data_IF_723588845507
#
_entry.id   IF_723588845507
#
_cell.length_a   1.000
_cell.length_b   1.000
_cell.length_c   1.000
_cell.angle_alpha   90.00
_cell.angle_beta   90.00
_cell.angle_gamma   90.00
#
_symmetry.space_group_name_H-M   'P 1'
#
loop_
_entity.id
_entity.type
_entity.pdbx_description
1 polymer ?
#
# COMPACT_ATOMS: atom_id res chain seq x y z
N UNK A 1 -25.12 4.93 -28.00
CA UNK A 1 -24.84 4.85 -26.78
C UNK A 1 -23.12 4.27 -26.64
N UNK A 2 -22.49 5.08 -26.27
CA UNK A 2 -20.39 4.56 -26.66
C UNK A 2 -20.43 4.24 -25.50
N UNK A 3 -19.44 2.92 -25.46
CA UNK A 3 -18.52 1.95 -24.39
C UNK A 3 -17.80 2.81 -24.23
N UNK A 4 -17.19 4.00 -24.59
CA UNK A 4 -16.28 4.83 -24.18
C UNK A 4 -16.39 5.39 -22.94
N UNK A 5 -18.07 5.65 -22.54
CA UNK A 5 -18.19 6.55 -21.11
C UNK A 5 -18.13 5.48 -20.05
N UNK A 6 -18.90 4.28 -19.96
CA UNK A 6 -18.67 3.31 -18.95
C UNK A 6 -17.16 2.99 -18.49
N UNK A 7 -16.01 3.30 -19.58
CA UNK A 7 -15.23 3.26 -19.26
C UNK A 7 -14.39 3.99 -18.37
N UNK A 8 -14.81 5.30 -18.85
CA UNK A 8 -13.99 6.58 -18.18
C UNK A 8 -15.18 6.94 -16.85
N UNK A 9 -16.02 6.81 -16.25
CA UNK A 9 -16.29 6.63 -14.93
C UNK A 9 -15.86 5.66 -14.28
N UNK A 10 -14.71 5.03 -14.57
CA UNK A 10 -14.16 4.37 -14.10
C UNK A 10 -13.11 4.18 -13.13
N UNK A 11 -12.12 5.09 -14.05
CA UNK A 11 -11.14 5.50 -13.66
C UNK A 11 -10.44 6.13 -12.23
N UNK A 12 -11.16 7.35 -11.77
CA UNK A 12 -11.25 7.94 -10.52
C UNK A 12 -11.79 7.31 -9.76
N UNK A 13 -12.89 6.84 -9.64
CA UNK A 13 -13.12 5.69 -8.85
C UNK A 13 -12.31 4.64 -8.36
N UNK A 14 -11.95 3.99 -9.11
CA UNK A 14 -11.20 2.49 -8.82
C UNK A 14 -9.92 3.18 -8.01
N UNK A 15 -9.13 4.23 -8.73
CA UNK A 15 -8.07 5.06 -7.64
C UNK A 15 -8.75 5.08 -6.56
N UNK A 16 -9.78 6.09 -6.51
CA UNK A 16 -10.22 6.31 -5.08
C UNK A 16 -10.26 5.22 -4.22
N UNK A 17 -11.09 4.23 -4.40
CA UNK A 17 -11.30 2.49 -3.73
C UNK A 17 -9.80 2.35 -3.69
N UNK A 18 -9.28 2.42 -4.72
CA UNK A 18 -7.79 1.69 -4.15
C UNK A 18 -6.88 2.19 -3.49
N UNK A 19 -7.01 3.82 -3.27
CA UNK A 19 -6.21 4.59 -2.18
C UNK A 19 -6.52 4.63 -0.67
N UNK A 20 -8.12 4.06 -0.74
CA UNK A 20 -8.81 3.83 0.70
C UNK A 20 -8.63 2.33 0.95
N UNK A 21 -8.30 1.47 -0.06
CA UNK A 21 -7.71 0.41 1.01
C UNK A 21 -6.75 0.44 0.68
N UNK A 22 -5.40 1.53 0.64
CA UNK A 22 -4.25 1.18 0.71
C UNK A 22 -3.72 1.96 1.73
N UNK A 23 -4.55 2.81 1.90
CA UNK A 23 -4.75 3.77 3.44
C UNK A 23 -5.23 2.74 4.69
N UNK A 24 -5.90 2.21 4.43
CA UNK A 24 -6.74 0.99 5.77
C UNK A 24 -5.31 0.28 5.72
N UNK A 25 -4.93 0.00 4.92
CA UNK A 25 -3.63 -0.94 4.83
C UNK A 25 -2.24 -0.38 5.55
N UNK A 26 -1.90 0.80 5.80
CA UNK A 26 -1.07 1.40 6.27
C UNK A 26 -1.69 1.80 7.66
N UNK A 27 -2.80 2.28 7.72
CA UNK A 27 -3.17 2.16 9.16
C UNK A 27 -3.45 1.44 10.53
N UNK A 28 -3.32 -0.02 9.84
CA UNK A 28 -3.21 -1.26 9.93
C UNK A 28 -1.68 -1.64 10.76
N UNK A 29 -0.79 -1.27 9.60
CA UNK A 29 0.89 -1.63 9.58
C UNK A 29 1.15 -0.58 10.73
N UNK A 30 0.77 0.84 10.99
CA UNK A 30 1.07 1.31 12.35
C UNK A 30 0.70 1.39 13.29
N UNK A 31 -0.53 1.12 13.68
CA UNK A 31 -1.08 -0.14 14.57
C UNK A 31 0.10 -1.31 15.08
N UNK A 32 0.24 -2.55 14.16
CA UNK A 32 1.13 -3.49 14.51
C UNK A 32 2.70 -3.23 14.80
N UNK A 33 3.09 -2.31 13.94
CA UNK A 33 4.50 -1.96 14.31
C UNK A 33 4.89 -0.33 15.21
N UNK A 34 3.90 -0.29 15.95
CA UNK A 34 3.64 0.58 17.04
C UNK A 34 4.70 -0.18 18.43
N UNK A 35 6.26 0.09 18.63
CA UNK A 35 6.58 -0.33 19.73
C UNK A 35 6.84 0.27 20.74
N UNK A 36 6.33 1.92 21.18
CA UNK A 36 6.25 2.71 21.79
C UNK A 36 5.40 1.68 23.20
N UNK A 37 4.81 0.33 23.06
CA UNK A 37 3.89 -0.35 24.52
C UNK A 37 4.70 -0.78 25.26
N UNK A 38 4.60 -0.73 26.58
CA UNK A 38 4.77 -1.33 27.77
C UNK A 38 5.60 -2.95 27.72
N UNK A 39 7.00 -3.05 27.61
CA UNK A 39 7.86 -4.04 27.48
C UNK A 39 7.58 -5.35 28.65
N UNK A 40 6.00 -4.94 28.98
CA UNK A 40 5.51 -6.05 30.16
C UNK A 40 4.28 -6.87 29.02
N UNK A 41 4.44 -5.99 28.02
CA UNK A 41 3.06 -6.61 27.13
C UNK A 41 3.40 -7.38 25.65
N UNK A 42 4.89 -8.78 26.26
CA UNK A 42 5.25 -9.27 24.89
C UNK A 42 4.45 -10.17 24.38
N UNK A 43 3.32 -10.08 23.96
CA UNK A 43 2.23 -9.96 23.07
C UNK A 43 2.42 -10.04 21.24
N UNK A 44 1.95 -10.58 20.94
CA UNK A 44 1.51 -10.38 19.33
C UNK A 44 0.65 -9.22 19.41
N UNK A 45 1.20 -8.10 18.65
CA UNK A 45 0.84 -6.79 18.68
C UNK A 45 -1.08 -6.41 18.23
N UNK A 46 -1.19 -7.70 17.67
CA UNK A 46 -2.50 -7.63 16.31
C UNK A 46 -3.11 -9.27 17.03
N UNK A 47 -4.50 -8.89 16.74
CA UNK A 47 -5.73 -9.62 17.37
C UNK A 47 -6.13 -10.04 16.31
N UNK A 48 -7.21 -11.26 16.54
CA UNK A 48 -7.62 -12.45 14.79
C UNK A 48 -8.41 -11.10 14.38
N UNK A 49 -8.86 -10.13 14.85
CA UNK A 49 -9.61 -8.94 13.75
C UNK A 49 -8.55 -8.28 13.14
N UNK A 50 -7.40 -8.00 13.32
CA UNK A 50 -6.87 -7.45 12.39
C UNK A 50 -5.98 -8.88 11.59
N UNK A 51 -5.82 -9.71 11.81
CA UNK A 51 -5.05 -10.23 10.84
C UNK A 51 -6.28 -11.07 9.92
N UNK A 52 -7.74 -10.72 10.09
CA UNK A 52 -8.80 -11.06 9.25
C UNK A 52 -8.93 -9.74 8.09
N UNK A 53 -8.92 -8.17 8.81
CA UNK A 53 -8.32 -7.16 8.34
C UNK A 53 -7.62 -7.06 7.30
N UNK A 54 -6.45 -7.47 7.23
CA UNK A 54 -4.82 -7.49 7.01
C UNK A 54 -5.65 -8.55 5.27
N UNK A 55 -6.14 -10.26 5.71
CA UNK A 55 -6.51 -10.86 4.36
C UNK A 55 -7.39 -10.60 2.97
N UNK A 56 -8.31 -9.80 3.88
CA UNK A 56 -9.56 -9.08 3.42
C UNK A 56 -8.66 -7.78 2.53
N UNK A 57 -8.45 -7.20 3.06
CA UNK A 57 -7.26 -6.28 1.92
C UNK A 57 -6.40 -6.06 1.49
N UNK A 58 -5.55 -7.40 1.75
CA UNK A 58 -4.52 -7.84 0.72
C UNK A 58 -5.39 -8.98 -0.45
N UNK A 59 -6.74 -9.65 -0.26
CA UNK A 59 -7.32 -10.25 -1.63
C UNK A 59 -7.89 -9.22 -1.77
N UNK A 60 -8.43 -8.30 -2.11
CA UNK A 60 -9.00 -7.35 -2.73
C UNK A 60 -7.65 -6.24 -3.51
N UNK A 61 -6.50 -6.10 -3.06
CA UNK A 61 -5.68 -5.17 -3.74
C UNK A 61 -4.99 -6.34 -4.39
N UNK A 62 -5.17 -7.80 -4.60
CA UNK A 62 -4.12 -8.44 -5.08
C UNK A 62 -5.20 -9.02 -6.53
N UNK A 63 -6.50 -9.05 -6.21
CA UNK A 63 -7.35 -9.10 -7.33
C UNK A 63 -7.86 -7.48 -8.29
N UNK A 64 -7.17 -6.70 -7.68
CA UNK A 64 -7.11 -5.67 -8.51
C UNK A 64 -5.79 -5.01 -8.87
N UNK A 65 -4.63 -5.54 -8.82
CA UNK A 65 -3.60 -5.63 -8.94
C UNK A 65 -3.06 -5.50 -10.51
N UNK A 66 -3.44 -5.71 -11.47
CA UNK A 66 -3.25 -5.65 -13.19
C UNK A 66 -4.05 -4.35 -12.96
N UNK A 67 -4.68 -4.05 -13.12
CA UNK A 67 -5.88 -2.91 -13.13
C UNK A 67 -5.10 -1.49 -12.65
N UNK A 68 -5.07 -1.62 -11.44
CA UNK A 68 -3.63 -0.67 -10.86
C UNK A 68 -2.36 -0.29 -11.15
N UNK A 69 -1.61 -1.70 -12.10
CA UNK A 69 -0.82 -1.93 -12.99
C UNK A 69 -0.78 -0.94 -13.86
N UNK A 70 -1.51 -1.00 -14.55
CA UNK A 70 -1.70 -0.37 -15.99
C UNK A 70 -1.91 1.27 -15.45
N UNK A 71 -3.07 1.75 -14.80
CA UNK A 71 -2.85 2.92 -14.11
C UNK A 71 -1.23 3.52 -13.53
N UNK A 72 -0.98 3.03 -12.87
CA UNK A 72 0.25 2.83 -12.20
C UNK A 72 1.49 3.39 -13.31
N UNK A 73 1.18 2.59 -14.21
CA UNK A 73 2.36 2.64 -15.34
C UNK A 73 1.96 4.00 -15.70
N UNK A 74 1.01 4.46 -16.48
CA UNK A 74 0.52 5.84 -17.16
C UNK A 74 0.95 6.34 -16.08
N UNK A 75 0.42 6.80 -14.95
CA UNK A 75 0.94 8.17 -14.24
C UNK A 75 2.29 8.11 -13.92
N UNK A 76 3.06 6.91 -13.85
CA UNK A 76 4.86 7.00 -13.59
C UNK A 76 5.04 7.44 -14.85
N UNK A 77 5.10 6.99 -15.96
CA UNK A 77 5.65 7.80 -17.79
C UNK A 77 4.99 9.23 -17.66
N UNK A 78 3.92 9.59 -17.10
CA UNK A 78 3.71 11.44 -17.64
C UNK A 78 3.93 12.15 -16.30
N UNK A 79 4.02 11.30 -14.96
CA UNK A 79 4.20 12.98 -13.61
C UNK A 79 5.55 12.42 -13.11
N UNK A 80 5.83 10.66 -12.75
CA UNK A 80 6.91 10.64 -11.97
C UNK A 80 8.49 10.60 -12.50
N UNK A 81 8.57 10.31 -14.00
CA UNK A 81 9.78 9.79 -14.75
C UNK A 81 10.23 11.38 -15.13
N UNK A 82 9.10 12.55 -15.20
CA UNK A 82 9.47 13.75 -15.29
C UNK A 82 10.04 14.40 -13.64
N UNK A 83 10.02 13.55 -12.61
CA UNK A 83 10.52 14.29 -11.46
C UNK A 83 11.59 13.37 -10.71
N UNK A 84 12.24 12.55 -11.48
CA UNK A 84 13.19 11.83 -11.18
C UNK A 84 13.01 11.35 -9.69
N UNK A 85 12.39 10.17 -9.40
CA UNK A 85 12.46 9.30 -8.06
C UNK A 85 13.51 9.68 -7.20
N UNK A 86 13.65 10.51 -6.61
CA UNK A 86 14.60 10.85 -5.59
C UNK A 86 15.10 9.64 -4.27
N UNK A 87 13.83 8.46 -4.30
CA UNK A 87 13.83 7.56 -3.59
C UNK A 87 14.09 6.68 -4.11
N UNK A 88 15.43 5.45 -3.58
CA UNK A 88 16.03 4.13 -3.98
C UNK A 88 14.81 3.18 -4.22
N UNK A 89 14.27 2.78 -3.08
CA UNK A 89 13.17 2.09 -2.56
C UNK A 89 12.30 2.58 -4.64
N UNK A 90 11.51 3.50 -4.58
CA UNK A 90 10.67 3.91 -5.87
C UNK A 90 11.29 3.30 -7.26
N UNK A 91 12.67 3.41 -7.10
CA UNK A 91 13.59 3.06 -8.11
C UNK A 91 13.71 1.60 -8.45
N UNK A 92 13.86 1.09 -7.24
CA UNK A 92 13.81 -0.43 -7.30
C UNK A 92 12.31 -1.31 -7.47
N UNK A 93 11.40 -0.40 -6.87
CA UNK A 93 9.99 -1.14 -7.00
C UNK A 93 9.23 -0.73 -7.71
N UNK A 94 9.40 0.31 -8.82
CA UNK A 94 8.80 1.44 -9.70
C UNK A 94 7.35 0.54 -9.92
N UNK A 95 7.23 -0.50 -10.57
CA UNK A 95 6.47 -1.27 -11.15
C UNK A 95 5.06 -1.67 -10.62
N UNK A 96 5.35 -1.83 -9.29
CA UNK A 96 4.39 -1.64 -8.15
C UNK A 96 4.80 -1.31 -7.04
N UNK A 97 5.15 -0.02 -6.31
CA UNK A 97 5.93 -0.18 -5.07
C UNK A 97 5.01 -0.12 -3.84
N UNK A 98 3.81 -0.86 -4.29
CA UNK A 98 2.48 -1.10 -2.90
C UNK A 98 2.49 -2.68 -2.89
N UNK A 99 3.22 -3.33 -3.66
CA UNK A 99 3.14 -5.06 -3.50
C UNK A 99 3.62 -5.71 -2.48
N UNK A 100 4.74 -4.98 -1.54
CA UNK A 100 5.41 -5.81 -0.50
C UNK A 100 4.72 -6.11 0.57
N UNK A 101 3.61 -4.85 0.24
CA UNK A 101 2.84 -4.85 1.61
C UNK A 101 1.81 -5.97 1.76
N UNK A 102 1.77 -6.21 0.64
CA UNK A 102 0.19 -7.15 0.69
C UNK A 102 0.30 -8.90 -0.46
N UNK A 103 1.74 -8.99 -0.54
CA UNK A 103 2.20 -9.99 -1.21
C UNK A 103 2.29 -11.68 -0.24
N UNK A 104 2.63 -11.07 1.18
CA UNK A 104 2.42 -12.20 2.09
C UNK A 104 0.63 -12.62 2.33
N UNK A 105 0.76 -13.86 2.33
CA UNK A 105 -0.94 -14.82 2.42
C UNK A 105 -1.33 -13.77 4.02
N UNK A 106 -0.50 -13.71 4.70
CA UNK A 106 -0.88 -13.69 6.37
C UNK A 106 0.11 -12.55 7.13
N UNK A 107 -0.66 -11.80 7.43
CA UNK A 107 0.10 -10.84 8.75
C UNK A 107 1.30 -10.86 9.38
N UNK A 108 1.46 -12.43 10.13
CA UNK A 108 2.69 -13.33 10.33
C UNK A 108 3.98 -12.93 9.84
N UNK A 109 3.80 -13.54 8.15
CA UNK A 109 4.12 -13.34 7.26
C UNK A 109 4.79 -12.51 6.51
N UNK A 110 3.92 -11.65 6.65
CA UNK A 110 4.51 -10.06 6.37
C UNK A 110 5.48 -9.58 7.52
N UNK A 111 5.00 -9.68 8.60
CA UNK A 111 5.84 -9.47 10.02
C UNK A 111 7.55 -10.01 8.80
N UNK A 112 7.36 -11.42 9.05
CA UNK A 112 8.63 -12.32 8.96
C UNK A 112 9.35 -11.95 7.75
N UNK A 113 8.51 -11.38 6.32
CA UNK A 113 9.21 -10.86 5.37
C UNK A 113 9.98 -9.58 5.29
N UNK A 114 9.41 -9.02 6.45
CA UNK A 114 10.22 -7.47 6.34
C UNK A 114 11.52 -7.73 7.53
N UNK A 115 11.56 -9.06 7.94
CA UNK A 115 12.41 -9.19 8.89
C UNK A 115 12.28 -8.77 10.32
N UNK A 116 10.81 -8.24 10.67
CA UNK A 116 10.52 -7.34 12.04
C UNK A 116 10.88 -8.62 13.26
N UNK A 117 10.52 -9.58 12.82
CA UNK A 117 10.22 -10.83 13.67
C UNK A 117 10.66 -12.27 12.89
N UNK A 118 10.89 -13.18 13.89
CA UNK A 118 11.68 -14.31 13.46
C UNK A 118 11.11 -15.48 13.74
N UNK A 119 10.54 -15.69 14.39
CA UNK A 119 9.23 -16.54 15.10
C UNK A 119 7.85 -16.17 15.83
N UNK A 120 6.81 -17.27 15.34
CA UNK A 120 5.87 -17.03 15.69
C UNK A 120 5.06 -17.27 16.74
N UNK A 121 6.44 -17.43 18.12
CA UNK A 121 5.84 -18.21 19.48
C UNK A 121 5.87 -17.34 20.46
N UNK A 122 6.27 -15.60 19.86
CA UNK A 122 6.25 -14.66 20.47
C UNK A 122 6.66 -13.42 20.17
N UNK A 123 6.62 -11.96 20.68
CA UNK A 123 6.62 -10.91 20.02
C UNK A 123 7.88 -10.35 20.97
N UNK A 124 8.79 -10.30 19.98
CA UNK A 124 10.30 -9.70 19.44
C UNK A 124 10.92 -8.97 18.54
N UNK A 125 10.47 -7.96 17.98
CA UNK A 125 10.35 -7.39 17.10
C UNK A 125 11.71 -6.86 17.24
N UNK A 126 11.66 -6.21 15.63
CA UNK A 126 13.52 -5.61 15.71
C UNK A 126 12.83 -4.20 15.52
N UNK A 127 12.87 -3.16 16.57
CA UNK A 127 12.25 -2.04 16.70
C UNK A 127 12.90 -0.77 15.35
N UNK A 128 14.20 -0.99 14.93
CA UNK A 128 14.89 -0.70 13.40
C UNK A 128 13.93 -0.75 12.44
N UNK A 129 13.78 -2.00 12.38
CA UNK A 129 13.04 -2.58 11.12
C UNK A 129 11.37 -1.77 10.99
N UNK A 130 10.97 -2.25 12.22
CA UNK A 130 9.49 -1.91 12.59
C UNK A 130 9.33 -0.30 11.92
N UNK A 131 10.51 0.55 12.47
CA UNK A 131 10.54 2.23 11.98
C UNK A 131 11.14 2.46 10.62
N UNK A 132 11.93 1.51 10.01
CA UNK A 132 12.29 1.28 8.00
C UNK A 132 10.91 0.91 7.58
N UNK A 133 10.13 0.28 7.83
CA UNK A 133 8.57 -0.33 7.63
C UNK A 133 7.73 0.92 7.10
N UNK A 134 7.67 1.19 8.75
CA UNK A 134 6.90 2.38 9.00
C UNK A 134 7.13 4.03 7.91
N UNK A 135 8.81 4.07 8.07
CA UNK A 135 8.73 5.15 7.43
C UNK A 135 8.86 5.12 5.77
N UNK A 136 8.61 3.94 5.02
CA UNK A 136 8.59 3.35 3.63
C UNK A 136 7.32 3.59 3.35
N UNK A 137 6.03 3.31 4.14
CA UNK A 137 4.35 3.60 3.74
C UNK A 137 4.36 4.94 4.25
N UNK A 138 5.03 6.19 5.00
CA UNK A 138 4.83 7.49 5.43
C UNK A 138 5.06 8.30 3.53
N UNK A 139 6.52 7.39 3.24
CA UNK A 139 7.26 7.88 1.96
C UNK A 139 5.77 7.88 1.09
N UNK A 140 5.11 6.42 0.21
CA UNK A 140 4.70 6.56 -0.25
C UNK A 140 3.17 6.96 -0.42
N UNK A 141 2.51 7.38 0.92
CA UNK A 141 1.44 8.30 1.24
C UNK A 141 1.35 9.94 0.45
N UNK A 142 2.43 10.46 0.44
CA UNK A 142 2.05 11.92 -0.52
C UNK A 142 2.20 10.87 -2.27
N UNK A 143 2.69 9.92 -2.21
CA UNK A 143 2.93 9.10 -4.11
C UNK A 143 1.15 8.88 -4.28
N UNK A 144 0.35 8.31 -3.33
CA UNK A 144 -0.38 7.73 -3.32
C UNK A 144 -1.33 8.78 -3.65
N UNK A 145 -1.59 9.62 -2.76
CA UNK A 145 -2.33 11.17 -2.91
C UNK A 145 -2.07 11.65 -4.32
N UNK A 146 -0.46 11.64 -4.93
CA UNK A 146 -0.54 12.34 -6.15
C UNK A 146 -1.08 11.84 -6.93
N UNK A 147 -1.09 10.15 -7.42
CA UNK A 147 -1.51 9.48 -8.46
C UNK A 147 -3.42 9.61 -8.15
N UNK A 148 -3.96 9.57 -6.85
CA UNK A 148 -5.16 10.24 -7.06
C UNK A 148 -5.92 11.69 -7.68
N UNK A 149 -4.97 12.93 -7.18
CA UNK A 149 -4.89 13.76 -7.82
C UNK A 149 -5.32 13.40 -9.06
N UNK A 150 -4.37 13.02 -10.06
CA UNK A 150 -3.89 12.79 -11.30
C UNK A 150 -5.24 12.00 -12.06
N UNK A 151 -5.33 10.81 -11.18
CA UNK A 151 -6.54 9.99 -11.84
C UNK A 151 -8.01 10.70 -11.85
N UNK A 152 -7.96 11.63 -10.91
CA UNK A 152 -9.30 12.63 -10.77
C UNK A 152 -9.07 14.06 -11.97
N UNK A 153 -7.93 14.84 -11.67
CA UNK A 153 -7.86 15.21 -13.14
C UNK A 153 -8.00 14.70 -14.45
N UNK A 154 -7.32 13.49 -15.35
CA UNK A 154 -7.47 13.02 -16.15
C UNK A 154 -9.14 12.61 -16.52
N UNK A 155 -9.60 11.91 -15.52
CA UNK A 155 -11.05 12.08 -15.98
C UNK A 155 -11.83 13.39 -16.18
N UNK A 156 -11.57 14.37 -15.31
CA UNK A 156 -11.91 15.89 -15.48
C UNK A 156 -11.52 16.71 -16.77
N UNK A 157 -10.57 15.93 -17.71
CA UNK A 157 -9.76 16.43 -18.94
C UNK A 157 -10.72 15.95 -20.28
N UNK A 158 -10.64 14.11 -19.57
CA UNK A 158 -11.69 13.84 -21.03
C UNK A 158 -13.00 13.91 -21.11
N UNK A 159 -13.53 14.53 -20.35
CA UNK A 159 -15.18 14.86 -20.09
C UNK A 159 -14.88 16.67 -20.83
N UNK A 160 -14.51 17.20 -21.01
CA UNK A 160 -13.85 18.65 -21.87
C UNK A 160 -13.67 18.25 -23.20
#
# INVERSE_FOLDING_TARGET
MDNSNEAKLSCGDFVGEWADRWFQLGDLLFDVLRTDRSPSENQIPFSASDAATYELLREWLTSHEERFRDLWQWFYKEKLTALEPDSDYLREYWQNPFAMFYRSSTLPELLTAFNIQTSSDGWAPDENKCWDVAMVVLQLAPIVASFFKWADEEVAALLL
#
